data_IF_456501514384
#
_entry.id   IF_456501514384
#
_cell.length_a   1.000
_cell.length_b   1.000
_cell.length_c   1.000
_cell.angle_alpha   90.00
_cell.angle_beta   90.00
_cell.angle_gamma   90.00
#
_symmetry.space_group_name_H-M   'P 1'
#
loop_
_entity.id
_entity.type
_entity.pdbx_description
1 polymer ?
#
# COMPACT_ATOMS: atom_id res chain seq x y z
N UNK A 1 9.89 -6.52 -35.43
CA UNK A 1 9.37 -7.35 -34.83
C UNK A 1 8.97 -6.41 -33.41
N UNK A 2 7.81 -5.47 -33.04
CA UNK A 2 7.56 -5.78 -31.93
C UNK A 2 7.27 -5.95 -30.61
N UNK A 3 8.49 -6.47 -29.77
CA UNK A 3 8.15 -7.39 -28.48
C UNK A 3 6.63 -7.63 -27.67
N UNK A 4 6.04 -8.13 -28.19
CA UNK A 4 4.86 -8.59 -27.08
C UNK A 4 4.89 -9.69 -26.40
N UNK A 5 5.70 -10.47 -26.41
CA UNK A 5 6.12 -11.77 -26.23
C UNK A 5 6.04 -11.98 -24.88
N UNK A 6 6.52 -10.87 -24.05
CA UNK A 6 6.74 -11.12 -22.57
C UNK A 6 5.59 -9.98 -21.74
N UNK A 7 4.51 -9.72 -22.28
CA UNK A 7 3.28 -9.39 -22.06
C UNK A 7 1.69 -9.92 -21.19
N UNK A 8 1.73 -9.87 -20.00
CA UNK A 8 0.72 -10.74 -19.76
C UNK A 8 -0.72 -10.31 -20.11
N UNK A 9 -2.11 -10.94 -20.20
CA UNK A 9 -3.34 -10.36 -20.76
C UNK A 9 -3.97 -9.09 -20.50
N UNK A 10 -3.58 -8.92 -19.39
CA UNK A 10 -3.61 -7.55 -18.91
C UNK A 10 -3.08 -6.21 -19.47
N UNK A 11 -2.17 -6.50 -20.46
CA UNK A 11 -0.65 -5.71 -20.56
C UNK A 11 0.45 -5.14 -20.13
N UNK A 12 0.62 -5.75 -18.74
CA UNK A 12 1.11 -5.93 -17.29
C UNK A 12 2.99 -7.04 -18.16
N UNK A 13 4.04 -6.44 -17.49
CA UNK A 13 5.07 -7.48 -18.10
C UNK A 13 5.09 -8.64 -17.07
N UNK A 14 5.37 -9.65 -18.04
CA UNK A 14 5.60 -11.42 -16.97
C UNK A 14 6.90 -10.97 -16.30
N UNK A 15 6.74 -11.53 -15.17
CA UNK A 15 7.67 -11.73 -14.27
C UNK A 15 7.21 -12.68 -13.38
N UNK A 16 8.25 -13.34 -12.48
CA UNK A 16 8.50 -14.08 -11.24
C UNK A 16 9.02 -13.61 -10.42
N UNK A 17 8.55 -13.29 -8.85
CA UNK A 17 8.63 -12.18 -8.31
C UNK A 17 10.03 -13.51 -7.31
N UNK A 18 10.97 -12.70 -7.36
CA UNK A 18 12.03 -12.96 -6.61
C UNK A 18 11.31 -13.82 -4.80
N UNK A 19 10.75 -13.35 -4.24
CA UNK A 19 9.96 -14.46 -2.88
C UNK A 19 9.35 -15.41 -3.38
N UNK A 20 8.72 -15.71 -5.28
CA UNK A 20 8.61 -16.71 -5.46
C UNK A 20 9.55 -17.77 -6.08
N UNK A 21 10.62 -17.54 -6.42
CA UNK A 21 11.75 -18.19 -6.65
C UNK A 21 12.65 -18.61 -5.21
N UNK A 22 12.48 -17.55 -4.06
CA UNK A 22 13.23 -18.01 -3.01
C UNK A 22 12.91 -19.19 -2.52
N UNK A 23 10.86 -19.33 -2.20
CA UNK A 23 10.12 -20.49 -1.93
C UNK A 23 9.99 -21.72 -2.23
N UNK A 24 9.72 -21.32 -3.59
CA UNK A 24 9.29 -22.60 -4.26
C UNK A 24 10.16 -23.16 -5.04
N UNK A 25 10.26 -25.06 -4.16
CA UNK A 25 11.43 -25.55 -4.78
C UNK A 25 11.60 -26.09 -5.96
N UNK A 26 10.19 -25.43 -6.78
CA UNK A 26 10.23 -25.81 -8.78
C UNK A 26 11.42 -24.49 -9.09
N UNK A 27 11.57 -23.85 -8.67
CA UNK A 27 12.55 -22.65 -8.95
C UNK A 27 14.26 -22.57 -8.74
N UNK A 28 13.98 -23.64 -7.84
CA UNK A 28 16.08 -24.28 -7.24
C UNK A 28 16.88 -24.37 -7.84
N UNK A 29 16.63 -24.54 -9.31
CA UNK A 29 17.54 -24.96 -10.27
C UNK A 29 17.90 -23.07 -11.14
N UNK A 30 16.60 -22.04 -11.27
CA UNK A 30 16.97 -20.48 -11.10
C UNK A 30 17.17 -19.98 -10.08
N UNK A 31 16.96 -19.82 -8.74
CA UNK A 31 17.54 -19.64 -8.12
C UNK A 31 19.11 -19.63 -7.72
N UNK A 32 19.35 -21.15 -7.83
CA UNK A 32 20.91 -21.32 -7.75
C UNK A 32 21.65 -20.64 -8.96
N UNK A 33 20.98 -20.42 -10.20
CA UNK A 33 21.80 -20.16 -11.31
C UNK A 33 21.69 -17.95 -11.20
N UNK A 34 20.73 -17.52 -9.93
CA UNK A 34 20.90 -16.46 -10.32
C UNK A 34 21.92 -15.60 -9.38
N UNK A 35 22.39 -16.64 -8.35
CA UNK A 35 23.41 -16.75 -6.93
C UNK A 35 24.86 -16.61 -8.08
N UNK A 36 24.95 -17.91 -8.52
CA UNK A 36 26.00 -18.00 -9.23
C UNK A 36 26.65 -16.88 -10.58
N UNK A 37 25.37 -16.52 -11.14
CA UNK A 37 25.87 -15.43 -12.07
C UNK A 37 25.75 -13.74 -11.13
N UNK A 38 25.67 -13.31 -9.62
CA UNK A 38 25.71 -12.43 -9.01
C UNK A 38 24.44 -11.57 -9.39
N UNK A 39 23.69 -11.98 -9.97
CA UNK A 39 22.40 -10.96 -9.96
C UNK A 39 21.85 -11.17 -8.85
N UNK A 40 21.56 -11.87 -7.64
CA UNK A 40 21.53 -12.02 -6.35
C UNK A 40 22.16 -12.42 -5.35
N UNK A 41 22.60 -11.90 -4.37
CA UNK A 41 22.90 -12.49 -3.01
C UNK A 41 22.46 -13.59 -2.68
N UNK A 42 23.43 -14.68 -1.87
CA UNK A 42 22.56 -15.56 -1.24
C UNK A 42 21.46 -14.76 0.14
N UNK A 43 22.25 -14.15 0.72
CA UNK A 43 21.46 -13.08 1.82
C UNK A 43 20.06 -12.42 1.42
N UNK A 44 20.13 -11.97 0.31
CA UNK A 44 18.59 -11.65 -0.92
C UNK A 44 17.75 -12.68 -1.00
N UNK A 45 18.70 -13.77 -0.91
CA UNK A 45 17.56 -14.69 -1.42
C UNK A 45 16.57 -15.18 0.21
N UNK A 46 17.71 -15.49 1.26
CA UNK A 46 17.52 -15.47 2.33
C UNK A 46 16.34 -14.81 2.79
N UNK A 47 16.84 -13.50 2.90
CA UNK A 47 15.83 -12.35 3.36
C UNK A 47 14.34 -12.61 2.28
N UNK A 48 14.48 -12.84 1.19
CA UNK A 48 13.16 -12.41 0.53
C UNK A 48 12.03 -14.33 0.75
N UNK A 49 12.76 -14.89 1.67
CA UNK A 49 12.17 -16.38 1.95
C UNK A 49 11.47 -16.01 3.30
N UNK A 50 12.51 -15.22 4.43
CA UNK A 50 11.78 -14.47 5.31
C UNK A 50 10.60 -14.08 5.73
N UNK A 51 10.50 -13.00 4.78
CA UNK A 51 9.45 -11.58 4.94
C UNK A 51 8.39 -12.23 4.79
N UNK A 52 7.09 -12.42 5.43
CA UNK A 52 6.67 -12.63 5.53
C UNK A 52 5.28 -11.71 6.71
N UNK A 53 4.04 -11.96 6.87
CA UNK A 53 3.08 -11.49 7.52
C UNK A 53 2.24 -12.09 7.60
N UNK A 54 1.38 -12.38 9.08
CA UNK A 54 0.27 -13.10 9.50
C UNK A 54 -1.16 -12.50 8.63
N UNK A 55 -2.03 -13.71 8.55
CA UNK A 55 -3.26 -13.42 7.60
C UNK A 55 -3.86 -14.80 8.67
N UNK A 56 -5.01 -14.28 9.31
CA UNK A 56 -5.44 -14.91 10.21
C UNK A 56 -4.72 -16.44 11.08
N UNK A 57 -4.82 -17.11 10.68
CA UNK A 57 -4.12 -18.88 11.40
C UNK A 57 -2.45 -18.76 10.45
N UNK A 58 -2.35 -18.31 9.30
CA UNK A 58 -1.55 -18.27 8.40
C UNK A 58 -0.76 -17.51 7.77
N UNK A 59 0.28 -17.72 7.46
CA UNK A 59 1.24 -16.74 7.27
C UNK A 59 1.70 -16.52 5.77
N UNK A 60 1.22 -15.59 4.75
CA UNK A 60 1.79 -15.52 3.20
C UNK A 60 3.05 -14.62 3.54
N UNK A 61 3.30 -14.54 2.35
CA UNK A 61 4.58 -13.71 1.23
C UNK A 61 4.27 -12.93 0.48
N UNK A 62 4.64 -11.79 -0.06
CA UNK A 62 4.86 -11.59 -1.32
C UNK A 62 4.73 -12.46 -2.40
N UNK A 63 4.18 -12.16 -3.47
CA UNK A 63 4.71 -12.70 -4.26
C UNK A 63 4.47 -12.23 -6.01
N UNK A 64 4.10 -13.10 -6.86
CA UNK A 64 4.23 -12.65 -7.93
C UNK A 64 3.22 -11.34 -8.29
N UNK A 65 2.79 -10.07 -8.62
CA UNK A 65 1.54 -9.40 -8.64
C UNK A 65 1.17 -8.83 -7.40
N UNK A 66 2.23 -9.16 -6.21
CA UNK A 66 1.97 -8.08 -5.05
C UNK A 66 2.69 -6.97 -5.45
N UNK A 67 1.79 -5.46 -4.84
CA UNK A 67 2.28 -4.34 -4.81
C UNK A 67 3.28 -4.02 -3.53
N UNK A 68 4.33 -3.93 -4.41
CA UNK A 68 5.71 -3.96 -3.23
C UNK A 68 6.12 -2.08 -3.23
N UNK A 69 6.05 -1.49 -1.69
CA UNK A 69 6.49 -0.44 -2.05
C UNK A 69 7.90 -0.38 -0.80
N UNK A 70 8.62 0.24 -1.25
CA UNK A 70 9.86 0.53 -0.35
C UNK A 70 10.21 1.61 0.28
N UNK A 71 9.67 3.16 -0.79
CA UNK A 71 10.03 4.65 -0.44
C UNK A 71 9.05 5.16 -0.55
N UNK A 72 9.38 6.21 0.44
CA UNK A 72 8.38 7.73 0.12
C UNK A 72 8.30 8.09 -1.46
N UNK A 73 7.09 8.74 -1.84
CA UNK A 73 7.08 8.74 -3.06
C UNK A 73 7.02 7.69 -4.10
N UNK A 74 7.17 6.93 -3.69
CA UNK A 74 6.66 5.19 -4.78
C UNK A 74 5.21 5.70 -4.97
N UNK A 75 4.85 5.82 -6.62
CA UNK A 75 3.47 5.86 -7.03
C UNK A 75 2.90 4.49 -6.91
N UNK A 76 1.82 4.54 -6.75
CA UNK A 76 1.05 2.71 -7.39
C UNK A 76 -0.13 3.11 -7.70
N UNK A 77 -1.08 2.38 -8.28
CA UNK A 77 -2.57 2.31 -8.81
C UNK A 77 -3.22 1.81 -7.63
N UNK A 78 -4.50 2.51 -7.43
CA UNK A 78 -5.63 1.99 -7.08
C UNK A 78 -6.84 2.29 -7.39
N UNK A 79 -7.48 1.06 -7.72
CA UNK A 79 -9.52 1.15 -8.22
C UNK A 79 -9.77 2.04 -7.55
N UNK A 80 -10.92 3.07 -7.75
CA UNK A 80 -12.00 3.10 -6.95
C UNK A 80 -13.17 2.66 -6.21
N UNK A 81 -13.49 1.42 -7.06
CA UNK A 81 -14.26 0.50 -6.63
C UNK A 81 -13.46 -0.32 -5.25
N UNK A 82 -11.80 -0.28 -5.05
CA UNK A 82 -11.37 -0.90 -4.47
C UNK A 82 -11.84 -0.88 -2.71
N UNK A 83 -12.72 -1.86 -2.58
CA UNK A 83 -12.57 -1.87 -0.88
C UNK A 83 -11.41 -1.88 -0.01
N UNK A 84 -10.52 -2.83 -0.60
CA UNK A 84 -9.34 -3.21 0.06
C UNK A 84 -8.32 -3.10 -0.81
N UNK A 85 -7.46 -1.85 -0.35
CA UNK A 85 -5.81 -2.37 -1.43
C UNK A 85 -4.79 -2.89 -0.08
N UNK A 86 -4.40 -4.03 -0.76
CA UNK A 86 -3.45 -4.72 -0.02
C UNK A 86 -1.83 -4.79 -0.55
N UNK A 87 -0.70 -4.35 0.15
CA UNK A 87 0.36 -3.86 -0.40
C UNK A 87 1.31 -4.07 0.96
N UNK A 88 2.37 -4.42 0.53
CA UNK A 88 3.81 -5.04 1.55
C UNK A 88 4.40 -3.35 1.33
N UNK A 89 4.83 -3.12 2.30
CA UNK A 89 5.99 -2.21 2.66
C UNK A 89 7.18 -3.25 2.90
N UNK A 90 8.45 -3.30 2.57
CA UNK A 90 9.89 -4.20 2.32
C UNK A 90 10.49 -3.09 2.32
N UNK A 91 11.69 -3.29 3.81
CA UNK A 91 12.91 -2.68 3.81
C UNK A 91 14.35 -4.02 3.59
N UNK A 92 15.10 -3.41 3.48
CA UNK A 92 16.51 -4.02 3.40
C UNK A 92 16.08 -5.50 4.10
N UNK A 93 15.55 -5.85 5.46
CA UNK A 93 15.85 -7.41 5.93
C UNK A 93 14.36 -7.54 6.64
N UNK A 94 13.37 -6.75 6.57
CA UNK A 94 11.98 -6.85 6.77
C UNK A 94 11.28 -6.74 5.62
N UNK A 95 10.00 -7.12 6.13
CA UNK A 95 8.60 -6.88 5.27
C UNK A 95 7.02 -6.90 5.93
N UNK A 96 6.35 -5.53 5.82
CA UNK A 96 5.04 -6.11 6.67
C UNK A 96 3.86 -5.82 5.26
N UNK A 97 2.81 -6.52 5.70
CA UNK A 97 1.54 -6.20 5.24
C UNK A 97 0.65 -5.02 5.47
N UNK A 98 0.24 -4.43 4.36
CA UNK A 98 -0.46 -2.73 4.69
C UNK A 98 -1.84 -3.26 3.96
N UNK A 99 -2.53 -2.84 4.79
CA UNK A 99 -4.29 -3.02 3.86
C UNK A 99 -4.38 -1.25 4.00
N UNK A 100 -5.13 -0.43 3.30
CA UNK A 100 -5.52 0.19 3.02
C UNK A 100 -7.29 -0.08 2.79
N UNK A 101 -7.87 0.41 3.71
CA UNK A 101 -9.78 0.00 3.73
C UNK A 101 -10.49 1.11 3.44
N UNK A 102 -10.68 0.88 2.21
CA UNK A 102 -11.93 1.84 1.56
C UNK A 102 -11.51 3.05 1.28
N UNK A 103 -10.40 3.34 0.74
CA UNK A 103 -9.65 4.46 -0.06
C UNK A 103 -10.78 5.36 -0.52
N UNK A 104 -11.55 4.87 -1.62
CA UNK A 104 -12.45 6.19 -2.22
C UNK A 104 -13.72 5.70 -2.12
N UNK A 105 -14.21 4.79 -0.87
CA UNK A 105 -15.36 4.27 -0.65
C UNK A 105 -15.70 4.63 0.91
N UNK A 106 -17.01 4.61 0.89
CA UNK A 106 -17.81 5.27 3.07
C UNK A 106 -18.64 4.15 3.15
N UNK A 107 -19.06 3.61 4.21
CA UNK A 107 -20.07 3.05 4.71
C UNK A 107 -21.42 3.87 5.32
N UNK A 108 -22.22 3.44 5.05
CA UNK A 108 -23.94 4.50 4.92
C UNK A 108 -24.64 4.01 6.07
N UNK A 109 -25.32 4.43 6.35
CA UNK A 109 -26.59 3.95 7.55
C UNK A 109 -27.65 3.83 6.18
N UNK A 110 -28.38 3.00 5.38
CA UNK A 110 -29.13 3.01 4.32
C UNK A 110 -30.59 3.03 5.48
N UNK A 111 -31.30 4.28 5.84
CA UNK A 111 -32.75 3.92 6.75
C UNK A 111 -33.62 3.53 5.69
N UNK A 112 -34.08 2.19 5.20
CA UNK A 112 -35.13 2.06 4.49
C UNK A 112 -36.31 2.33 4.84
N UNK A 113 -37.63 2.35 4.50
CA UNK A 113 -38.88 2.36 4.64
C UNK A 113 -39.42 1.02 5.87
N UNK A 114 -38.31 0.96 5.99
CA UNK A 114 -38.98 -1.00 7.00
C UNK A 114 -38.66 -0.09 8.30
N UNK A 115 -37.60 0.97 8.60
CA UNK A 115 -37.26 0.90 9.99
C UNK A 115 -35.87 0.25 10.21
N UNK A 116 -35.69 -0.51 9.42
CA UNK A 116 -33.74 -0.88 9.85
C UNK A 116 -33.20 -0.29 9.37
N UNK A 117 -32.36 -0.08 9.91
CA UNK A 117 -30.60 0.77 9.72
C UNK A 117 -30.09 -0.35 9.29
N UNK A 118 -29.55 -0.46 7.73
CA UNK A 118 -28.61 -0.84 6.99
C UNK A 118 -27.59 -0.38 7.03
N UNK A 119 -26.40 -1.14 7.24
CA UNK A 119 -24.77 -0.43 6.52
C UNK A 119 -24.62 -0.84 5.51
N UNK A 120 -24.43 0.13 4.25
CA UNK A 120 -24.30 -0.64 2.67
C UNK A 120 -22.90 0.47 2.97
N UNK A 121 -22.86 -0.09 2.07
CA UNK A 121 -20.58 0.40 1.15
C UNK A 121 -21.31 1.50 -0.33
N UNK A 122 -20.84 2.71 -0.10
CA UNK A 122 -21.08 3.55 -1.13
C UNK A 122 -19.62 3.74 -1.91
N UNK A 123 -19.93 3.52 -3.02
CA UNK A 123 -18.70 3.79 -3.85
C UNK A 123 -18.89 4.76 -5.32
N UNK A 124 -18.86 6.09 -4.87
CA UNK A 124 -19.41 6.73 -5.93
C UNK A 124 -18.68 6.96 -6.86
N UNK A 125 -17.36 6.41 -6.84
CA UNK A 125 -16.47 6.55 -7.80
C UNK A 125 -16.30 5.43 -8.58
N UNK A 126 -15.79 5.75 -9.91
CA UNK A 126 -15.38 4.70 -10.83
C UNK A 126 -13.82 5.06 -11.26
N UNK A 127 -13.39 4.05 -11.76
CA UNK A 127 -11.60 4.42 -12.31
C UNK A 127 -10.90 4.27 -11.32
N UNK A 128 -9.60 4.93 -11.38
CA UNK A 128 -8.23 4.87 -11.03
C UNK A 128 -7.29 5.71 -10.71
N UNK A 129 -6.39 5.88 -9.84
CA UNK A 129 -5.33 6.71 -9.37
C UNK A 129 -4.40 6.28 -9.20
N UNK A 130 -3.40 7.12 -9.65
CA UNK A 130 -1.77 6.86 -9.26
C UNK A 130 -1.47 7.54 -7.97
N UNK A 131 -1.35 7.27 -6.92
CA UNK A 131 -1.40 7.68 -5.30
C UNK A 131 0.16 7.41 -4.68
N UNK A 132 0.34 8.16 -3.53
CA UNK A 132 1.68 7.61 -3.21
C UNK A 132 1.35 7.86 -1.70
N UNK A 133 2.77 7.86 -1.15
CA UNK A 133 2.91 8.11 0.55
C UNK A 133 3.97 8.72 0.91
N UNK A 134 3.72 9.81 1.14
CA UNK A 134 4.47 11.19 2.00
C UNK A 134 5.18 10.86 3.04
N UNK A 135 5.97 11.66 3.75
CA UNK A 135 5.59 12.34 5.17
C UNK A 135 5.03 13.63 5.18
N UNK A 136 4.17 13.74 6.33
CA UNK A 136 3.66 14.71 6.57
C UNK A 136 3.64 16.19 6.79
N UNK A 137 3.57 16.80 5.88
CA UNK A 137 4.15 18.11 6.04
C UNK A 137 2.84 19.23 6.98
N UNK A 138 1.51 19.13 6.77
CA UNK A 138 0.97 19.21 7.79
C UNK A 138 0.74 20.10 9.19
N UNK A 139 0.57 21.12 9.41
CA UNK A 139 1.11 21.85 10.98
C UNK A 139 0.91 20.87 11.83
N UNK A 140 -0.11 19.98 12.44
CA UNK A 140 -0.72 19.32 13.32
C UNK A 140 0.26 17.91 13.73
N UNK A 141 1.10 17.61 12.46
CA UNK A 141 1.78 16.73 12.44
C UNK A 141 3.58 16.80 12.48
N UNK A 142 3.73 18.34 13.30
CA UNK A 142 4.90 18.61 13.26
C UNK A 142 5.50 17.88 14.32
N UNK A 143 6.82 17.58 14.05
CA UNK A 143 7.93 16.56 14.91
C UNK A 143 7.07 14.94 15.45
N UNK A 144 6.10 14.69 14.72
CA UNK A 144 6.13 13.17 14.61
C UNK A 144 6.21 12.48 13.07
N UNK A 145 6.54 11.39 13.31
CA UNK A 145 6.76 10.81 12.10
C UNK A 145 5.51 10.21 11.34
N UNK A 146 4.48 11.16 10.79
CA UNK A 146 3.28 11.07 10.33
C UNK A 146 3.28 10.14 8.35
N UNK A 147 2.70 9.20 8.59
CA UNK A 147 2.44 9.43 6.47
C UNK A 147 1.34 10.12 6.56
N UNK A 148 1.48 10.28 5.35
CA UNK A 148 -0.06 10.53 4.06
C UNK A 148 0.36 9.80 3.16
N UNK A 149 -1.36 9.61 2.63
CA UNK A 149 -1.39 9.58 1.00
C UNK A 149 -1.73 10.52 0.18
N UNK A 150 -1.00 10.55 -0.90
CA UNK A 150 -1.23 11.68 -1.90
C UNK A 150 -2.02 11.31 -3.27
N UNK A 151 -2.87 11.91 -3.76
CA UNK A 151 -3.11 11.30 -5.06
C UNK A 151 -2.55 12.30 -6.23
N UNK A 152 -1.70 11.45 -6.33
CA UNK A 152 -0.66 12.22 -7.36
C UNK A 152 -1.41 12.64 -9.41
N UNK A 153 -2.33 11.24 -9.64
CA UNK A 153 -2.78 11.85 -10.85
C UNK A 153 -3.87 10.67 -10.90
N UNK A 154 -5.10 10.94 -11.25
CA UNK A 154 -6.67 10.52 -11.77
C UNK A 154 -5.74 10.25 -13.10
N UNK A 155 -6.52 8.81 -13.52
CA UNK A 155 -6.05 8.18 -14.41
C UNK A 155 -7.42 8.14 -15.26
N UNK A 156 -8.30 7.71 -14.73
CA UNK A 156 -9.61 7.82 -15.24
C UNK A 156 -10.68 7.92 -13.84
N UNK A 157 -12.09 9.20 -14.23
CA UNK A 157 -12.90 9.26 -13.05
C UNK A 157 -14.21 9.28 -13.42
N UNK A 158 -15.23 8.57 -13.20
CA UNK A 158 -16.57 8.68 -13.29
C UNK A 158 -17.10 8.48 -12.32
N UNK A 159 -18.16 9.37 -12.11
CA UNK A 159 -18.98 9.44 -10.66
C UNK A 159 -20.33 8.69 -11.35
N UNK A 160 -20.84 8.18 -10.10
CA UNK A 160 -22.29 7.90 -10.09
C UNK A 160 -23.33 9.00 -10.00
N UNK A 161 -24.15 8.91 -10.59
CA UNK A 161 -26.02 9.63 -10.92
C UNK A 161 -25.89 10.36 -9.56
N UNK A 162 -26.47 11.51 -9.24
CA UNK A 162 -26.80 12.02 -7.64
C UNK A 162 -25.46 11.88 -6.74
N UNK A 163 -24.41 11.67 -7.41
CA UNK A 163 -23.39 12.32 -6.00
C UNK A 163 -23.20 13.27 -5.39
N UNK A 164 -23.00 13.25 -4.20
CA UNK A 164 -23.01 14.14 -3.10
C UNK A 164 -22.18 14.04 -2.60
N UNK A 165 -21.18 15.29 -2.61
CA UNK A 165 -19.95 15.80 -2.09
C UNK A 165 -20.01 16.04 -0.60
N UNK A 166 -21.06 16.01 -0.35
CA UNK A 166 -21.28 16.12 1.55
C UNK A 166 -20.88 14.55 1.95
N UNK A 167 -21.14 13.79 1.33
CA UNK A 167 -21.64 12.72 1.56
C UNK A 167 -20.06 11.72 1.02
N UNK A 168 -19.00 12.27 0.11
CA UNK A 168 -18.00 11.84 0.02
C UNK A 168 -17.30 12.96 -0.89
N UNK A 169 -16.00 13.51 -0.32
CA UNK A 169 -15.16 14.40 -1.01
C UNK A 169 -14.65 13.95 -2.42
N UNK A 170 -15.10 14.85 -3.34
CA UNK A 170 -14.56 14.48 -5.13
C UNK A 170 -12.89 14.55 -4.61
N UNK A 171 -12.34 13.38 -5.42
CA UNK A 171 -10.29 12.95 -5.28
C UNK A 171 -10.16 13.82 -6.49
N UNK A 172 -9.15 14.84 -6.03
CA UNK A 172 -8.30 15.61 -7.25
C UNK A 172 -7.09 15.08 -7.26
N UNK A 173 -6.72 15.59 -8.62
CA UNK A 173 -5.01 15.27 -8.43
C UNK A 173 -4.21 16.48 -7.62
N UNK A 174 -3.00 16.13 -7.28
CA UNK A 174 -2.35 16.29 -5.67
C UNK A 174 -3.05 16.86 -4.67
N UNK A 175 -4.36 16.43 -4.50
CA UNK A 175 -4.81 16.34 -3.33
C UNK A 175 -4.29 15.49 -2.07
N UNK A 176 -4.80 15.35 -1.07
CA UNK A 176 -4.45 14.26 0.23
C UNK A 176 -5.97 13.38 0.04
N UNK A 177 -5.71 12.11 -0.14
CA UNK A 177 -6.46 11.00 0.32
C UNK A 177 -7.46 11.12 1.77
N UNK A 178 -8.83 11.57 0.99
CA UNK A 178 -9.56 12.15 2.51
C UNK A 178 -10.25 10.83 3.07
N UNK A 179 -9.76 10.46 4.61
CA UNK A 179 -10.74 9.37 5.01
C UNK A 179 -11.87 10.00 5.90
N UNK A 180 -12.89 9.43 6.58
CA UNK A 180 -13.93 9.68 7.17
C UNK A 180 -13.33 9.17 9.29
N UNK A 181 -13.32 9.84 9.86
CA UNK A 181 -12.83 10.28 11.39
C UNK A 181 -13.87 9.57 12.04
N UNK A 182 -13.35 9.19 13.48
CA UNK A 182 -14.62 8.18 13.97
C UNK A 182 -15.95 9.53 14.54
N UNK A 183 -15.93 11.03 14.08
CA UNK A 183 -16.88 11.57 14.21
C UNK A 183 -17.79 11.89 12.81
N UNK A 184 -17.37 11.08 12.01
CA UNK A 184 -17.93 11.43 10.83
C UNK A 184 -17.56 12.59 9.74
N UNK A 185 -16.31 13.30 10.02
CA UNK A 185 -16.13 14.31 9.82
C UNK A 185 -14.81 14.06 8.53
N UNK A 186 -14.77 14.29 7.46
CA UNK A 186 -13.71 14.40 6.33
C UNK A 186 -12.08 14.53 6.71
N UNK A 187 -11.19 13.75 6.87
CA UNK A 187 -9.80 14.38 7.64
C UNK A 187 -9.20 14.04 6.18
N UNK A 188 -7.86 14.25 6.08
CA UNK A 188 -6.99 13.86 5.44
C UNK A 188 -6.27 12.18 5.94
N UNK A 189 -6.42 11.40 5.09
CA UNK A 189 -5.97 9.90 5.75
C UNK A 189 -4.60 10.06 6.32
N UNK A 190 -4.36 10.15 7.28
CA UNK A 190 -3.04 9.59 7.84
C UNK A 190 -2.35 8.60 9.16
N UNK A 191 -0.83 8.36 8.93
CA UNK A 191 -0.96 7.31 10.07
C UNK A 191 0.50 7.84 10.71
N UNK A 192 0.36 8.36 12.43
CA UNK A 192 1.14 8.19 13.05
C UNK A 192 1.95 6.99 13.29
N UNK A 193 3.06 6.94 13.01
CA UNK A 193 3.90 5.58 12.52
C UNK A 193 4.21 5.24 14.01
N UNK A 194 4.41 6.07 15.06
CA UNK A 194 4.81 5.87 16.27
C UNK A 194 3.66 5.73 17.16
N UNK A 195 2.47 6.39 17.17
CA UNK A 195 1.20 6.36 18.01
C UNK A 195 1.00 4.97 18.43
N UNK A 196 0.68 4.51 19.90
CA UNK A 196 0.40 3.28 19.99
C UNK A 196 -1.06 2.94 19.71
N UNK A 197 -1.92 1.97 19.68
CA UNK A 197 -3.18 1.40 18.53
C UNK A 197 -3.82 1.93 20.09
N UNK A 198 -5.41 2.23 20.39
CA UNK A 198 -5.71 2.17 21.57
C UNK A 198 -6.35 0.86 22.04
N UNK A 199 -6.03 0.64 23.69
CA UNK A 199 -5.89 -0.42 23.88
C UNK A 199 -5.17 -1.49 23.83
N UNK A 200 -4.05 -1.24 23.60
CA UNK A 200 -2.97 -1.61 23.13
C UNK A 200 -1.39 -0.98 23.32
N UNK A 201 -0.43 -1.30 23.79
CA UNK A 201 1.06 -0.71 24.12
C UNK A 201 1.58 -0.86 22.52
N UNK A 202 1.37 -1.78 21.58
CA UNK A 202 1.90 -2.61 20.44
C UNK A 202 1.22 -1.70 19.86
N UNK A 203 2.33 -1.43 18.21
CA UNK A 203 1.43 -0.84 16.93
C UNK A 203 0.80 -1.45 16.07
N UNK A 204 0.07 -0.68 15.50
CA UNK A 204 -1.37 -1.45 15.23
C UNK A 204 -0.41 -1.84 13.56
N UNK A 205 -1.10 -2.90 13.22
CA UNK A 205 -0.09 -3.41 11.73
C UNK A 205 0.21 -2.36 11.18
N UNK A 206 -0.40 -1.73 10.47
CA UNK A 206 -0.27 -0.27 9.42
C UNK A 206 0.68 0.38 10.31
N UNK A 207 0.84 0.46 11.19
CA UNK A 207 2.06 1.76 11.77
C UNK A 207 3.45 0.87 11.49
N UNK A 208 3.12 -0.15 11.93
CA UNK A 208 4.80 -1.29 12.12
C UNK A 208 4.79 -1.15 10.70
N UNK A 209 3.79 -1.45 9.24
CA UNK A 209 4.64 -1.36 7.99
C UNK A 209 5.17 -0.56 7.64
N UNK A 210 4.39 0.82 7.69
CA UNK A 210 4.38 2.41 7.46
C UNK A 210 6.09 2.81 8.35
N UNK A 211 6.23 2.59 9.28
CA UNK A 211 7.76 2.71 9.82
C UNK A 211 8.85 2.36 9.66
N UNK A 212 8.86 1.28 8.64
CA UNK A 212 9.67 0.57 7.38
C UNK A 212 10.33 1.37 6.24
N UNK A 213 9.25 2.64 5.74
CA UNK A 213 9.49 3.82 4.73
C UNK A 213 10.46 4.66 5.49
N UNK A 214 10.48 4.66 6.76
CA UNK A 214 10.59 6.23 7.50
C UNK A 214 12.52 5.45 7.82
N UNK A 215 12.40 3.78 8.04
CA UNK A 215 13.71 3.26 8.36
C UNK A 215 14.68 3.11 6.99
N UNK A 216 13.81 2.67 6.04
CA UNK A 216 14.77 2.54 4.56
C UNK A 216 15.14 4.31 4.08
N UNK A 217 14.54 5.06 3.87
CA UNK A 217 15.39 6.81 4.58
C UNK A 217 16.87 6.88 5.40
N UNK A 218 16.55 6.50 6.96
CA UNK A 218 17.40 6.56 7.32
C UNK A 218 18.98 6.15 6.91
N UNK A 219 18.35 4.66 6.32
CA UNK A 219 19.45 3.51 5.71
C UNK A 219 20.28 4.63 4.75
N UNK A 220 19.59 5.07 4.17
CA UNK A 220 19.90 5.32 2.71
C UNK A 220 20.14 6.69 2.87
N UNK A 221 20.38 7.83 3.67
CA UNK A 221 21.18 8.92 4.48
C UNK A 221 21.96 8.84 4.69
N UNK A 222 22.36 7.71 5.62
CA UNK A 222 24.06 7.39 6.24
C UNK A 222 24.73 6.53 5.29
N UNK A 223 24.32 5.97 4.54
CA UNK A 223 25.34 5.02 3.59
C UNK A 223 25.68 6.91 2.69
N UNK A 224 25.20 7.71 2.46
CA UNK A 224 25.42 8.60 1.79
C UNK A 224 27.23 9.60 2.10
N UNK A 225 26.81 9.49 3.51
CA UNK A 225 28.00 10.35 3.93
C UNK A 225 29.35 9.45 4.37
N UNK A 226 29.62 7.71 4.11
CA UNK A 226 30.66 7.57 3.90
C UNK A 226 31.57 6.93 2.48
N UNK A 227 31.41 8.16 1.69
CA UNK A 227 32.01 7.63 0.62
C UNK A 227 32.93 9.42 0.11
N UNK A 228 33.89 9.71 0.94
CA UNK A 228 35.07 10.93 0.62
C UNK A 228 36.13 10.52 0.90
#
# INVERSE_FOLDING_TARGET
>A
MKGRDLQLPDGGTWNISLFDIARQSKYSGLRAHLISEKLVTAEVVYTALSISAPWGPSRIHPGTGSLLIWKFGQGFLVDFRSINVYLWVIGSSVGERLRLRRPFSATMNDSGSTGIIRCVEYTPFTGRALVQFERSTLPQHKGTRTVVLRIVKLIHLTKSEGFDASRMPEPKDGDLLMTRSVGRHWIPWSVDVDRPQPGSESRGPSSRALSILFDNEAEHTSGSRGRG
#
